data_IF_334758855786
#
_entry.id   IF_334758855786
#
_cell.length_a   1.000
_cell.length_b   1.000
_cell.length_c   1.000
_cell.angle_alpha   90.00
_cell.angle_beta   90.00
_cell.angle_gamma   90.00
#
_symmetry.space_group_name_H-M   'P 1'
#
loop_
_entity.id
_entity.type
_entity.pdbx_description
1 polymer ?
#
# COMPACT_ATOMS: atom_id res chain seq x y z
N UNK A 1 10.69 3.10 3.23
CA UNK A 1 10.97 1.54 3.33
C UNK A 1 12.32 1.69 2.61
N UNK A 2 13.80 1.15 2.44
CA UNK A 2 14.65 1.32 1.11
C UNK A 2 14.88 -0.41 1.24
N UNK A 3 14.97 -1.56 0.59
CA UNK A 3 15.20 -2.76 0.75
C UNK A 3 16.16 -2.64 -0.77
N UNK A 4 17.45 -3.80 -0.93
CA UNK A 4 18.37 -3.94 -2.09
C UNK A 4 17.93 -5.48 -2.14
N UNK A 5 17.76 -5.89 -3.18
CA UNK A 5 17.41 -7.58 -2.75
C UNK A 5 18.67 -8.06 -3.50
N UNK A 6 19.73 -6.97 -4.36
CA UNK A 6 20.15 -7.47 -5.71
C UNK A 6 21.76 -8.45 -5.09
N UNK A 7 21.12 -9.70 -5.87
CA UNK A 7 21.66 -10.97 -5.34
C UNK A 7 20.58 -11.74 -4.88
N UNK A 8 19.84 -11.69 -4.19
CA UNK A 8 18.88 -12.71 -4.17
C UNK A 8 18.09 -13.33 -4.86
N UNK A 9 17.90 -14.37 -4.86
CA UNK A 9 17.01 -15.21 -6.63
C UNK A 9 16.19 -16.24 -6.08
N UNK A 10 15.71 -16.29 -5.07
CA UNK A 10 14.98 -16.51 -4.30
C UNK A 10 13.34 -16.32 -4.58
N UNK A 11 11.91 -17.11 -4.90
CA UNK A 11 10.75 -17.12 -5.45
C UNK A 11 10.16 -16.33 -4.95
N UNK A 12 10.10 -16.21 -3.17
CA UNK A 12 9.77 -15.60 -2.40
C UNK A 12 10.67 -14.96 -1.29
N UNK A 13 10.06 -14.10 -1.24
CA UNK A 13 10.74 -13.19 -0.11
C UNK A 13 9.92 -12.10 1.17
N UNK A 14 10.18 -12.33 2.36
CA UNK A 14 9.32 -12.01 3.55
C UNK A 14 10.21 -11.10 4.11
N UNK A 15 9.87 -9.79 3.57
CA UNK A 15 10.71 -8.56 3.87
C UNK A 15 9.60 -8.02 5.43
N UNK A 16 8.75 -8.14 5.76
CA UNK A 16 7.74 -7.69 6.76
C UNK A 16 7.89 -7.16 8.07
N UNK A 17 9.08 -7.39 7.93
CA UNK A 17 9.97 -6.87 9.31
C UNK A 17 10.67 -5.32 8.49
N UNK A 18 10.42 -5.35 7.35
CA UNK A 18 10.60 -3.85 7.10
C UNK A 18 8.81 -2.95 6.95
N UNK A 19 9.12 -2.05 7.18
CA UNK A 19 7.73 -0.78 7.45
C UNK A 19 7.89 0.42 7.48
N UNK A 20 7.03 0.98 7.10
CA UNK A 20 6.42 2.62 7.22
C UNK A 20 5.27 2.85 7.29
N UNK A 21 5.18 4.23 7.82
CA UNK A 21 3.41 4.46 7.85
C UNK A 21 3.30 5.23 7.14
N UNK A 22 1.89 5.23 7.08
CA UNK A 22 0.95 5.69 5.86
C UNK A 22 -0.15 6.56 6.61
N UNK A 23 -0.94 7.33 6.25
CA UNK A 23 -2.17 8.22 6.41
C UNK A 23 -3.19 7.92 5.77
N UNK A 24 -4.48 7.47 5.87
CA UNK A 24 -5.82 7.87 4.97
C UNK A 24 -5.22 9.29 4.61
N UNK A 25 -6.26 9.00 2.90
CA UNK A 25 -6.14 10.08 2.47
C UNK A 25 -4.89 10.98 1.94
N UNK A 26 -3.59 10.35 2.48
CA UNK A 26 -2.79 10.79 1.89
C UNK A 26 -1.98 10.04 0.62
N UNK A 27 -1.23 10.87 -0.47
CA UNK A 27 -0.72 10.34 -1.34
C UNK A 27 0.57 9.90 -1.03
N UNK A 28 1.22 8.72 -1.73
CA UNK A 28 2.76 8.31 -1.53
C UNK A 28 3.38 7.43 -3.12
N UNK A 29 4.33 7.28 -3.02
CA UNK A 29 4.86 6.62 -4.07
C UNK A 29 5.69 5.09 -3.56
N UNK A 30 5.51 4.46 -4.34
CA UNK A 30 6.60 3.44 -4.75
C UNK A 30 7.87 3.12 -5.67
N UNK A 31 8.91 3.19 -5.28
CA UNK A 31 9.66 2.93 -6.53
C UNK A 31 10.34 1.68 -6.26
N UNK A 32 10.36 1.37 -7.60
CA UNK A 32 10.08 -0.36 -8.01
C UNK A 32 11.48 -0.28 -9.22
N UNK A 33 12.85 -1.40 -8.73
CA UNK A 33 13.66 -1.75 -10.01
C UNK A 33 13.79 -3.14 -9.91
N UNK A 34 12.97 -3.59 -10.68
CA UNK A 34 13.33 -4.54 -11.30
C UNK A 34 14.54 -4.98 -12.04
N UNK A 35 15.13 -6.39 -11.12
CA UNK A 35 16.52 -7.15 -11.74
C UNK A 35 16.25 -8.43 -12.25
N UNK A 36 17.30 -9.00 -12.42
CA UNK A 36 17.25 -10.41 -12.42
C UNK A 36 18.53 -11.04 -12.02
N UNK A 37 18.72 -12.40 -11.79
CA UNK A 37 19.98 -12.98 -11.14
C UNK A 37 21.33 -12.97 -11.78
N UNK A 38 21.12 -12.96 -13.19
CA UNK A 38 22.61 -12.87 -13.63
C UNK A 38 22.30 -12.49 -15.77
N UNK A 39 21.21 -11.87 -15.92
CA UNK A 39 21.07 -10.77 -17.20
C UNK A 39 20.24 -10.10 -17.39
N UNK A 40 20.32 -9.04 -18.16
CA UNK A 40 19.26 -8.15 -18.36
C UNK A 40 17.80 -8.76 -19.26
N UNK A 41 16.94 -9.31 -18.63
CA UNK A 41 15.30 -9.88 -18.88
C UNK A 41 14.67 -9.23 -19.10
N UNK A 42 13.64 -8.89 -19.86
CA UNK A 42 12.21 -7.72 -19.69
C UNK A 42 11.89 -8.39 -18.79
N UNK A 43 11.61 -7.85 -17.78
CA UNK A 43 10.58 -7.94 -16.33
C UNK A 43 9.32 -7.31 -16.63
N UNK A 44 8.00 -7.53 -16.04
CA UNK A 44 6.82 -6.67 -15.57
C UNK A 44 6.70 -6.97 -14.16
N UNK A 45 5.40 -6.31 -13.53
CA UNK A 45 5.12 -6.83 -12.38
C UNK A 45 4.03 -5.81 -11.74
N UNK A 46 3.27 -6.31 -10.59
CA UNK A 46 2.18 -5.75 -9.87
C UNK A 46 2.44 -5.50 -8.65
N UNK A 47 2.18 -4.42 -8.01
CA UNK A 47 1.82 -3.93 -6.84
C UNK A 47 0.63 -4.50 -6.26
N UNK A 48 0.39 -4.69 -5.15
CA UNK A 48 -0.86 -5.15 -4.16
C UNK A 48 -0.97 -4.95 -2.48
N UNK A 49 -1.43 -4.01 -2.02
CA UNK A 49 -2.14 -3.64 -0.29
C UNK A 49 -3.19 -3.94 -0.15
N UNK A 50 -2.83 -4.77 0.25
CA UNK A 50 -4.18 -5.14 1.89
C UNK A 50 -4.84 -3.85 2.29
N UNK A 51 -5.97 -3.51 1.71
CA UNK A 51 -5.78 -2.39 2.42
C UNK A 51 -7.18 -2.13 3.58
N UNK A 52 -7.89 -3.40 3.80
CA UNK A 52 -8.79 -3.95 4.54
C UNK A 52 -8.73 -4.74 5.82
N UNK A 53 -6.96 -5.56 5.63
CA UNK A 53 -6.43 -6.23 7.05
C UNK A 53 -7.52 -6.95 6.88
N UNK A 54 -7.76 -7.84 5.60
CA UNK A 54 -8.09 -9.02 6.19
C UNK A 54 -7.49 -10.32 5.81
N UNK A 55 -6.01 -9.99 5.08
CA UNK A 55 -5.53 -10.88 5.07
C UNK A 55 -5.51 -11.74 3.27
N UNK A 56 -6.13 -11.06 2.41
CA UNK A 56 -6.14 -11.17 0.92
C UNK A 56 -5.44 -10.08 0.28
N UNK A 57 -5.63 -10.19 -1.14
CA UNK A 57 -5.37 -8.78 -2.20
C UNK A 57 -6.83 -9.21 -3.44
N UNK A 58 -7.70 -9.48 -2.91
CA UNK A 58 -8.99 -9.68 -3.72
C UNK A 58 -9.98 -8.82 -3.93
N UNK A 59 -9.87 -7.63 -3.33
CA UNK A 59 -10.86 -6.30 -2.78
C UNK A 59 -10.45 -4.95 -3.57
N UNK A 60 -11.53 -4.68 -4.21
CA UNK A 60 -11.27 -3.87 -4.89
C UNK A 60 -10.44 -2.83 -4.36
N UNK A 61 -9.39 -2.47 -5.80
CA UNK A 61 -8.66 -1.35 -5.30
C UNK A 61 -7.32 -1.50 -4.82
N UNK A 62 -7.17 -2.76 -4.76
CA UNK A 62 -5.91 -3.42 -3.76
C UNK A 62 -4.89 -4.15 -4.74
N UNK A 63 -5.08 -4.11 -5.84
CA UNK A 63 -4.04 -4.20 -7.28
C UNK A 63 -3.39 -2.32 -7.54
N UNK A 64 -2.72 -1.58 -6.49
CA UNK A 64 -2.48 -0.05 -6.82
C UNK A 64 -1.77 0.13 -7.97
N UNK A 65 -1.09 -0.99 -8.84
CA UNK A 65 -0.23 -0.74 -9.97
C UNK A 65 0.70 -1.79 -10.23
N UNK A 66 0.73 -1.43 -11.48
CA UNK A 66 1.76 -2.68 -12.89
C UNK A 66 2.69 -2.07 -12.71
N UNK A 67 4.10 -2.65 -13.12
CA UNK A 67 5.45 -2.18 -13.52
C UNK A 67 5.04 -2.70 -14.89
N UNK A 68 5.74 -1.61 -15.56
CA UNK A 68 5.68 -1.87 -17.11
C UNK A 68 6.57 -3.02 -17.87
N UNK A 69 6.37 -3.71 -18.84
CA UNK A 69 7.52 -4.59 -19.42
C UNK A 69 8.76 -3.66 -19.82
N UNK A 70 9.80 -3.86 -19.45
CA UNK A 70 11.05 -3.63 -20.22
C UNK A 70 12.24 -4.27 -19.13
N UNK A 71 13.58 -3.59 -20.22
CA UNK A 71 14.72 -3.93 -18.72
C UNK A 71 14.75 -3.52 -17.65
N UNK A 72 15.10 -3.71 -16.93
CA UNK A 72 15.74 -3.21 -15.44
C UNK A 72 16.03 -2.01 -15.35
N UNK A 73 14.97 -1.06 -14.73
CA UNK A 73 14.66 0.39 -14.92
C UNK A 73 13.96 0.99 -13.18
N UNK A 74 13.95 2.11 -13.39
CA UNK A 74 13.14 1.88 -11.88
C UNK A 74 11.62 2.55 -12.18
N UNK A 75 10.69 2.07 -12.08
CA UNK A 75 9.08 2.75 -12.03
C UNK A 75 8.75 3.06 -11.00
N UNK A 76 7.92 3.98 -11.00
CA UNK A 76 6.99 4.52 -9.98
C UNK A 76 5.72 4.72 -9.39
N UNK A 77 5.17 3.75 -9.01
CA UNK A 77 3.70 3.80 -9.18
C UNK A 77 3.35 4.87 -7.36
N UNK A 78 2.30 5.39 -8.18
CA UNK A 78 1.48 6.23 -7.02
C UNK A 78 0.22 5.84 -6.47
N UNK A 79 -0.03 5.84 -5.31
CA UNK A 79 -0.83 5.42 -4.45
C UNK A 79 -1.11 6.64 -3.95
N UNK A 80 -3.09 6.34 -3.38
CA UNK A 80 -2.90 7.33 -2.02
C UNK A 80 -4.08 6.37 -1.24
N UNK A 81 -3.77 6.37 0.36
CA UNK A 81 -4.56 6.24 1.10
C UNK A 81 -5.95 5.78 1.09
N UNK A 82 -7.02 5.06 0.79
CA UNK A 82 -8.14 4.76 1.14
C UNK A 82 -8.58 5.02 2.22
N UNK A 83 -10.21 5.58 2.66
CA UNK A 83 -10.63 5.41 3.77
C UNK A 83 -11.76 4.54 4.09
N UNK A 84 -10.17 3.46 4.53
CA UNK A 84 -10.98 1.91 4.78
C UNK A 84 -11.35 1.86 5.92
N UNK A 85 -11.04 2.80 6.83
CA UNK A 85 -11.71 2.36 8.26
C UNK A 85 -10.50 1.54 8.98
N UNK A 86 -9.82 0.51 8.26
CA UNK A 86 -8.87 -0.12 8.98
C UNK A 86 -7.65 0.16 9.11
N UNK A 87 -7.21 0.16 10.27
CA UNK A 87 -5.98 0.64 10.78
C UNK A 87 -5.05 -0.05 11.38
N UNK A 88 -3.75 0.20 11.40
CA UNK A 88 -2.54 -0.92 11.37
C UNK A 88 -1.65 -1.51 10.56
N UNK A 89 -0.56 -2.35 10.94
CA UNK A 89 -0.11 -3.21 10.26
C UNK A 89 -0.70 -3.82 9.17
N UNK A 90 -0.40 -3.97 7.71
CA UNK A 90 -1.27 -4.89 6.42
C UNK A 90 0.41 -4.81 5.47
N UNK A 91 0.06 -5.62 4.62
CA UNK A 91 0.89 -6.06 3.72
C UNK A 91 0.68 -5.14 2.56
N UNK A 92 2.08 -4.89 1.76
CA UNK A 92 2.33 -4.69 0.37
C UNK A 92 2.93 -5.71 0.04
N UNK A 93 2.50 -5.81 -1.07
CA UNK A 93 2.95 -7.47 -1.86
C UNK A 93 3.46 -7.03 -3.32
N UNK A 94 5.05 -6.98 -3.74
CA UNK A 94 5.34 -6.69 -5.02
C UNK A 94 5.86 -8.48 -6.15
N UNK A 95 4.97 -8.41 -7.05
CA UNK A 95 5.20 -9.71 -7.93
C UNK A 95 5.96 -9.31 -9.20
N UNK A 96 7.04 -9.92 -9.32
CA UNK A 96 7.45 -9.51 -10.75
C UNK A 96 7.40 -10.83 -11.14
N UNK A 97 7.47 -10.88 -12.56
CA UNK A 97 8.08 -12.17 -14.04
C UNK A 97 8.66 -11.52 -14.84
N UNK A 98 9.70 -12.52 -15.89
CA UNK A 98 9.77 -12.11 -16.71
C UNK A 98 8.52 -12.40 -17.61
N UNK A 99 8.69 -11.17 -18.79
CA UNK A 99 7.76 -11.41 -19.64
C UNK A 99 8.15 -11.77 -20.86
N UNK A 100 7.77 -12.16 -22.05
CA UNK A 100 7.95 -12.50 -23.25
C UNK A 100 7.00 -12.04 -23.83
N UNK A 101 6.83 -11.43 -23.89
CA UNK A 101 5.44 -10.28 -24.74
C UNK A 101 4.22 -10.40 -24.72
N UNK A 102 4.14 -11.50 -23.16
CA UNK A 102 3.05 -11.60 -23.06
C UNK A 102 2.46 -11.29 -21.36
N UNK A 103 1.62 -10.58 -21.08
CA UNK A 103 0.65 -10.59 -19.83
C UNK A 103 1.11 -10.13 -18.70
N UNK A 104 1.51 -9.07 -18.19
CA UNK A 104 0.97 -8.26 -17.22
C UNK A 104 0.03 -8.46 -16.21
N UNK A 105 -0.93 -8.57 -17.42
CA UNK A 105 -2.26 -9.08 -16.52
C UNK A 105 -2.48 -10.28 -16.01
N UNK A 106 -1.38 -11.33 -16.36
CA UNK A 106 -1.90 -12.50 -15.87
C UNK A 106 -1.40 -12.79 -14.02
N UNK A 107 -0.36 -11.89 -13.76
CA UNK A 107 0.14 -11.58 -12.70
C UNK A 107 -0.81 -11.44 -11.56
N UNK A 108 -1.18 -12.15 -10.61
CA UNK A 108 -1.94 -12.50 -9.53
C UNK A 108 -1.28 -12.06 -8.31
N UNK A 109 -1.99 -12.06 -7.20
CA UNK A 109 -1.27 -11.57 -5.84
C UNK A 109 -0.81 -12.84 -4.61
N UNK A 110 -1.30 -14.02 -5.35
CA UNK A 110 -0.64 -15.18 -5.21
C UNK A 110 0.29 -16.25 -5.76
N UNK A 111 0.50 -15.65 -6.54
CA UNK A 111 1.94 -15.48 -6.82
C UNK A 111 3.19 -16.19 -6.65
N UNK A 112 3.43 -16.94 -5.64
CA UNK A 112 4.78 -17.40 -5.20
C UNK A 112 5.52 -18.42 -5.48
N UNK A 113 5.40 -18.07 -6.62
CA UNK A 113 6.27 -19.52 -7.21
C UNK A 113 6.02 -20.92 -6.70
N UNK A 114 4.98 -21.38 -6.72
CA UNK A 114 4.04 -22.28 -7.09
C UNK A 114 3.86 -22.72 -8.08
N UNK A 115 4.00 -24.51 -8.25
CA UNK A 115 3.56 -24.67 -9.70
C UNK A 115 2.26 -25.02 -9.99
N UNK A 116 1.57 -24.03 -11.09
CA UNK A 116 0.16 -24.33 -11.13
C UNK A 116 -0.22 -24.98 -12.31
N UNK A 117 0.85 -25.33 -12.86
CA UNK A 117 0.85 -26.26 -14.24
C UNK A 117 2.44 -27.33 -14.45
N UNK A 118 2.60 -28.09 -14.92
CA UNK A 118 4.03 -28.70 -14.74
C UNK A 118 5.04 -28.44 -15.85
N UNK A 119 5.02 -26.82 -16.25
CA UNK A 119 5.66 -26.79 -16.88
C UNK A 119 6.04 -25.55 -16.07
N UNK A 120 5.42 -24.39 -16.20
CA UNK A 120 5.76 -22.75 -15.54
C UNK A 120 5.15 -22.66 -14.13
N UNK A 121 6.24 -22.41 -13.06
CA UNK A 121 6.16 -21.59 -11.76
C UNK A 121 6.14 -20.31 -11.80
N UNK A 122 4.73 -20.11 -11.00
CA UNK A 122 4.37 -18.65 -11.05
C UNK A 122 5.07 -18.10 -9.95
N UNK A 123 5.49 -17.16 -9.66
CA UNK A 123 6.36 -15.77 -10.80
C UNK A 123 7.17 -16.60 -11.72
N UNK A 124 7.31 -16.70 -13.26
CA UNK A 124 7.87 -17.28 -13.66
C UNK A 124 9.39 -16.49 -13.89
N UNK A 125 10.61 -17.31 -14.01
CA UNK A 125 11.57 -16.39 -13.23
C UNK A 125 11.69 -15.21 -12.73
N UNK A 126 10.88 -14.96 -11.68
CA UNK A 126 10.73 -13.75 -10.87
C UNK A 126 10.78 -13.97 -9.35
N UNK A 127 10.05 -12.75 -8.79
CA UNK A 127 9.98 -12.85 -7.53
C UNK A 127 8.81 -12.46 -7.12
N UNK A 128 8.15 -12.79 -5.50
CA UNK A 128 7.23 -12.26 -4.95
C UNK A 128 8.16 -11.87 -3.39
N UNK A 129 7.76 -10.53 -3.42
CA UNK A 129 8.17 -9.79 -2.27
C UNK A 129 7.52 -9.37 -1.38
N UNK A 130 6.88 -9.33 -0.21
CA UNK A 130 6.20 -8.61 0.74
C UNK A 130 6.85 -8.10 1.66
N UNK A 131 6.28 -6.87 2.33
CA UNK A 131 6.49 -5.95 2.81
C UNK A 131 5.44 -5.79 4.02
N UNK A 132 5.94 -4.47 5.08
CA UNK A 132 4.23 -3.87 5.79
C UNK A 132 4.31 -2.42 5.32
N UNK A 133 3.25 -1.78 5.63
CA UNK A 133 2.50 -0.92 5.95
C UNK A 133 2.08 -0.39 7.19
N UNK A 134 1.81 1.08 8.15
CA UNK A 134 1.30 0.92 8.91
C UNK A 134 0.14 1.80 8.94
N UNK A 135 -1.18 1.58 8.45
CA UNK A 135 -2.09 2.54 8.16
C UNK A 135 -2.34 3.27 9.32
N UNK A 136 -2.71 4.82 9.46
CA UNK A 136 -2.76 5.60 10.50
C UNK A 136 -3.84 6.15 10.31
N UNK A 137 -5.28 6.55 10.93
CA UNK A 137 -5.92 7.32 10.75
C UNK A 137 -5.79 8.59 9.98
N UNK A 138 -6.47 9.77 9.22
CA UNK A 138 -5.91 10.82 9.28
C UNK A 138 -6.61 11.83 10.56
N UNK A 139 -5.78 12.53 11.13
CA UNK A 139 -5.86 12.93 12.29
C UNK A 139 -6.93 14.43 11.64
N UNK A 140 -8.27 14.24 12.08
CA UNK A 140 -9.30 15.45 11.56
C UNK A 140 -8.96 16.51 12.42
N UNK A 141 -8.36 17.68 12.31
CA UNK A 141 -8.56 18.90 12.84
C UNK A 141 -9.70 19.09 13.02
N UNK A 142 -10.54 19.27 14.00
CA UNK A 142 -12.08 20.10 14.04
C UNK A 142 -11.77 21.22 14.84
N UNK A 143 -12.30 22.60 14.03
CA UNK A 143 -12.66 23.98 15.09
C UNK A 143 -13.67 23.63 15.67
N UNK A 144 -13.78 23.88 16.88
CA UNK A 144 -15.01 24.22 17.87
C UNK A 144 -14.97 25.76 18.29
N UNK A 145 -17.08 25.95 18.41
CA UNK A 145 -16.53 27.09 18.78
C UNK A 145 -18.31 27.17 19.60
N UNK A 146 -18.26 27.23 20.78
CA UNK A 146 -19.01 27.38 21.58
C UNK A 146 -20.14 28.20 21.93
N UNK A 147 -20.89 27.88 22.32
CA UNK A 147 -22.15 29.20 22.41
C UNK A 147 -21.55 30.74 23.59
N UNK A 148 -20.55 30.25 24.44
CA UNK A 148 -20.22 30.82 24.99
C UNK A 148 -18.17 31.30 24.39
N UNK A 149 -18.20 31.19 23.54
CA UNK A 149 -17.45 31.82 22.71
C UNK A 149 -15.97 30.96 22.93
N UNK A 150 -15.99 29.76 23.62
CA UNK A 150 -14.92 29.40 23.97
C UNK A 150 -14.84 27.96 22.47
N UNK A 151 -13.20 27.99 22.02
CA UNK A 151 -12.86 27.21 21.33
C UNK A 151 -11.82 26.04 21.36
N UNK A 152 -12.52 25.34 22.67
CA UNK A 152 -11.88 24.11 22.93
C UNK A 152 -12.31 22.88 22.60
N UNK A 153 -12.18 22.11 22.87
CA UNK A 153 -12.57 20.29 22.66
C UNK A 153 -13.51 20.33 23.84
N UNK A 154 -13.49 20.87 24.74
CA UNK A 154 -14.10 20.58 26.14
C UNK A 154 -14.26 22.03 26.58
N UNK A 155 -15.25 22.18 27.51
CA UNK A 155 -15.93 23.23 27.91
C UNK A 155 -15.70 22.66 29.48
N UNK A 156 -15.50 23.94 30.86
CA UNK A 156 -15.49 23.82 32.49
C UNK A 156 -16.28 24.25 32.96
N UNK A 157 -16.64 24.75 33.88
CA UNK A 157 -17.19 25.18 35.05
C UNK A 157 -18.39 25.98 34.46
N UNK A 158 -19.64 25.07 34.07
CA UNK A 158 -20.72 25.48 32.96
C UNK A 158 -22.07 26.01 34.29
N UNK A 159 -22.41 27.19 33.44
CA UNK A 159 -23.86 27.42 34.46
C UNK A 159 -24.70 26.73 34.34
N UNK A 160 -25.72 26.73 34.88
CA UNK A 160 -26.94 25.90 34.23
C UNK A 160 -28.28 26.42 33.01
N UNK A 161 -27.12 26.64 31.80
CA UNK A 161 -27.58 26.99 31.19
C UNK A 161 -27.58 25.89 29.59
N UNK A 162 -28.42 26.54 28.36
CA UNK A 162 -28.10 25.45 27.27
C UNK A 162 -26.53 26.24 26.78
N UNK A 163 -25.56 24.50 26.01
CA UNK A 163 -24.49 25.13 25.53
C UNK A 163 -24.77 24.37 24.27
N UNK A 164 -24.39 25.29 22.92
CA UNK A 164 -24.37 24.23 21.76
C UNK A 164 -22.66 25.25 21.37
N UNK A 165 -22.30 23.98 20.65
CA UNK A 165 -21.06 23.65 19.65
C UNK A 165 -21.29 23.53 18.63
N UNK A 166 -21.03 24.46 17.45
CA UNK A 166 -20.68 24.49 15.84
C UNK A 166 -18.78 23.56 16.13
N UNK A 167 -18.89 22.85 15.24
CA UNK A 167 -17.81 21.81 14.89
C UNK A 167 -17.36 22.29 13.26
N UNK A 168 -16.45 22.15 12.98
CA UNK A 168 -16.12 22.87 11.84
C UNK A 168 -14.80 21.81 11.16
N UNK A 169 -14.72 20.88 10.58
CA UNK A 169 -13.35 20.21 9.43
C UNK A 169 -12.88 21.01 9.17
N UNK A 170 -11.21 20.87 8.59
CA UNK A 170 -10.46 21.14 7.85
C UNK A 170 -11.22 21.56 6.36
N UNK A 171 -12.24 20.90 6.19
CA UNK A 171 -12.53 21.33 4.97
C UNK A 171 -13.98 22.58 4.91
N UNK A 172 -13.96 22.87 6.08
CA UNK A 172 -15.43 23.64 6.53
C UNK A 172 -16.56 23.29 6.60
N UNK A 173 -17.14 21.62 6.57
CA UNK A 173 -18.34 21.12 7.06
C UNK A 173 -18.11 20.98 8.58
#
# INVERSE_FOLDING_TARGET
>A
INNNTTGVCDQYEDYTNLFTDVTEGQSYNIDISLGDCSNNYPSGGKVFIDWNIDGDFNDPGEEVGTIPIGLPSTTTIPFTVPFSGAYGATRVRIVSQFLNNTLVGSIGPCDIGVMANPIYIQPWYGATEDYSIVINSATVSANYLWSNFATTDSISNLSIVTYTVDITDQNGC
#
